data_IF_454039633247
#
_entry.id   IF_454039633247
#
_cell.length_a   1.000
_cell.length_b   1.000
_cell.length_c   1.000
_cell.angle_alpha   90.00
_cell.angle_beta   90.00
_cell.angle_gamma   90.00
#
_symmetry.space_group_name_H-M   'P 1'
#
loop_
_entity.id
_entity.type
_entity.pdbx_description
1 polymer ?
#
# COMPACT_ATOMS: atom_id res chain seq x y z
N UNK A 1 2.82 -11.55 6.34
CA UNK A 1 2.06 -11.91 5.39
C UNK A 1 2.62 -10.64 4.24
N UNK A 2 2.57 -11.11 2.66
CA UNK A 2 3.56 -9.73 1.68
C UNK A 2 2.98 -8.64 1.38
N UNK A 3 2.86 -7.87 1.80
CA UNK A 3 2.77 -6.51 0.89
C UNK A 3 2.30 -6.73 -0.63
N UNK A 4 1.46 -6.52 -1.10
CA UNK A 4 1.21 -6.06 -2.76
C UNK A 4 1.88 -5.25 -3.09
N UNK A 5 2.79 -4.82 -3.83
CA UNK A 5 3.37 -3.51 -4.25
C UNK A 5 2.25 -2.85 -5.46
N UNK A 6 2.01 -2.19 -5.47
CA UNK A 6 0.82 -1.53 -7.06
C UNK A 6 1.83 -0.62 -7.89
N UNK A 7 1.65 -0.60 -9.37
CA UNK A 7 2.73 -0.13 -10.45
C UNK A 7 1.58 0.05 -11.43
N UNK A 8 0.40 -0.21 -11.83
CA UNK A 8 -0.62 0.04 -12.54
C UNK A 8 -1.94 0.12 -12.03
N UNK A 9 -2.50 0.74 -13.02
CA UNK A 9 -4.35 1.04 -12.77
C UNK A 9 -5.26 -0.28 -12.49
N UNK A 10 -4.44 -1.23 -13.42
CA UNK A 10 -5.00 -2.65 -13.52
C UNK A 10 -4.56 -3.28 -12.17
N UNK A 11 -3.32 -3.15 -11.26
CA UNK A 11 -3.31 -3.92 -10.55
C UNK A 11 -4.47 -3.34 -9.12
N UNK A 12 -4.51 -1.42 -9.41
CA UNK A 12 -4.95 -1.06 -8.07
C UNK A 12 -6.69 -1.64 -8.30
N UNK A 13 -7.07 -1.67 -9.70
CA UNK A 13 -8.62 -1.83 -10.04
C UNK A 13 -9.13 -4.08 -9.79
N UNK A 14 -7.63 -4.39 -9.75
CA UNK A 14 -7.67 -6.28 -9.35
C UNK A 14 -7.75 -6.09 -7.64
N UNK A 15 -6.86 -5.11 -7.04
CA UNK A 15 -6.58 -5.14 -5.91
C UNK A 15 -8.11 -4.67 -5.34
N UNK A 16 -8.74 -3.53 -5.63
CA UNK A 16 -9.86 -2.91 -5.21
C UNK A 16 -10.93 -4.19 -5.25
N UNK A 17 -10.74 -4.79 -6.38
CA UNK A 17 -11.99 -5.54 -6.69
C UNK A 17 -12.17 -7.17 -6.03
N UNK A 18 -11.00 -7.52 -5.50
CA UNK A 18 -11.03 -8.50 -4.42
C UNK A 18 -12.33 -8.09 -3.43
N UNK A 19 -12.87 -9.30 -2.66
CA UNK A 19 -13.73 -9.65 -1.91
C UNK A 19 -12.75 -9.19 -0.16
N UNK A 20 -13.75 -8.49 0.77
CA UNK A 20 -13.28 -8.27 1.70
C UNK A 20 -12.19 -7.01 2.36
N UNK A 21 -12.39 -7.13 3.56
CA UNK A 21 -11.54 -5.48 4.15
C UNK A 21 -9.74 -5.51 3.44
N UNK A 22 -9.51 -4.71 3.15
CA UNK A 22 -8.09 -4.57 3.11
C UNK A 22 -7.69 -3.06 2.74
N UNK A 23 -6.25 -2.86 3.32
CA UNK A 23 -5.52 -1.74 3.23
C UNK A 23 -4.46 -1.61 2.13
N UNK A 24 -5.02 0.15 1.75
CA UNK A 24 -3.97 0.19 0.64
C UNK A 24 -3.10 1.82 1.49
N UNK A 25 -1.72 1.22 1.23
CA UNK A 25 -1.23 2.65 1.71
C UNK A 25 -0.12 3.23 0.62
N UNK A 26 -0.50 4.54 0.75
CA UNK A 26 0.16 5.78 0.12
C UNK A 26 1.63 5.90 0.45
N UNK A 27 2.42 5.53 0.31
CA UNK A 27 3.89 5.85 0.61
C UNK A 27 4.74 6.56 -0.17
N UNK A 28 5.42 7.76 0.66
CA UNK A 28 6.23 9.04 -0.62
C UNK A 28 7.71 8.37 0.24
N UNK A 29 8.39 7.90 -0.46
CA UNK A 29 9.90 7.09 -0.39
C UNK A 29 10.91 8.03 0.37
N UNK A 30 10.27 9.41 -0.11
CA UNK A 30 11.17 10.39 -0.06
C UNK A 30 10.69 11.94 1.51
N UNK A 31 9.43 11.29 2.32
CA UNK A 31 9.34 12.48 3.32
C UNK A 31 9.50 11.00 4.55
N UNK A 32 9.90 12.00 5.46
CA UNK A 32 10.07 11.70 6.34
C UNK A 32 8.94 10.99 7.72
N UNK A 33 8.12 11.72 7.42
CA UNK A 33 6.30 11.69 8.23
C UNK A 33 6.16 10.18 7.48
N UNK A 34 6.10 9.73 6.03
CA UNK A 34 5.62 8.71 4.90
C UNK A 34 6.63 7.54 6.07
N UNK A 35 7.70 7.83 5.93
CA UNK A 35 8.72 6.41 6.33
C UNK A 35 8.30 6.09 7.43
N UNK A 36 7.93 7.05 8.68
CA UNK A 36 7.92 6.37 10.16
C UNK A 36 5.86 6.13 10.08
N UNK A 37 5.06 6.26 9.36
CA UNK A 37 3.91 5.58 9.05
C UNK A 37 3.83 4.38 8.38
N UNK A 38 5.13 4.49 7.07
CA UNK A 38 5.33 2.94 6.77
C UNK A 38 5.56 2.30 7.82
N UNK A 39 6.81 2.51 8.89
CA UNK A 39 6.69 1.36 10.38
C UNK A 39 5.73 0.92 10.71
N UNK A 40 5.15 1.71 10.97
CA UNK A 40 3.79 1.92 11.81
C UNK A 40 2.46 0.70 11.24
N UNK A 41 2.38 0.57 9.48
CA UNK A 41 1.78 0.41 8.63
C UNK A 41 2.21 -1.39 9.11
N UNK A 42 3.77 -1.61 8.39
CA UNK A 42 4.58 -2.74 8.63
C UNK A 42 4.45 -3.47 10.01
N UNK A 43 4.09 -2.99 11.09
CA UNK A 43 4.03 -3.38 12.70
C UNK A 43 2.84 -3.97 12.79
N UNK A 44 1.56 -3.13 12.64
CA UNK A 44 0.25 -3.48 12.47
C UNK A 44 0.20 -4.76 11.73
N UNK A 45 0.76 -4.88 10.31
CA UNK A 45 0.33 -6.22 9.66
C UNK A 45 0.97 -7.27 10.21
N UNK A 46 1.44 -7.09 11.28
CA UNK A 46 2.79 -8.61 11.65
C UNK A 46 1.34 -9.27 12.35
N UNK A 47 0.23 -8.98 13.02
CA UNK A 47 -0.94 -9.26 13.59
C UNK A 47 -2.34 -9.49 12.84
N UNK A 48 -1.89 -9.03 11.74
CA UNK A 48 -3.30 -8.24 11.18
C UNK A 48 -3.63 -9.88 10.11
N UNK A 49 -4.70 -9.98 10.11
CA UNK A 49 -5.09 -10.39 8.91
C UNK A 49 -5.96 -9.79 7.80
N UNK A 50 -5.37 -9.16 7.05
CA UNK A 50 -6.04 -8.22 6.64
C UNK A 50 -5.06 -7.87 5.47
N UNK A 51 -5.32 -7.93 4.04
CA UNK A 51 -5.03 -7.80 2.76
C UNK A 51 -4.30 -6.14 2.26
N UNK A 52 -2.77 -6.14 2.35
CA UNK A 52 -2.39 -5.24 2.24
C UNK A 52 -1.84 -4.76 0.89
N UNK A 53 -1.92 -3.46 0.66
CA UNK A 53 -1.06 -3.13 -1.03
C UNK A 53 -0.49 -2.15 -0.66
N UNK A 54 0.60 -1.67 -0.82
CA UNK A 54 1.64 -0.58 -0.93
C UNK A 54 1.35 0.24 -2.53
N UNK A 55 1.23 1.35 -2.48
CA UNK A 55 1.27 2.17 -3.97
C UNK A 55 2.77 3.39 -3.62
N UNK A 56 3.66 3.24 -3.94
CA UNK A 56 4.79 4.37 -4.47
C UNK A 56 4.59 5.67 -4.76
N UNK A 57 4.70 6.48 -4.22
CA UNK A 57 3.87 8.36 -4.33
C UNK A 57 4.97 8.71 -5.44
N UNK A 58 6.16 8.48 -5.02
CA UNK A 58 7.29 9.00 -6.06
C UNK A 58 7.00 8.35 -7.23
N UNK A 59 7.33 7.32 -7.11
CA UNK A 59 7.73 6.16 -8.43
C UNK A 59 6.53 5.76 -9.55
N UNK A 60 5.32 5.69 -8.42
CA UNK A 60 4.15 5.30 -9.12
C UNK A 60 2.75 6.30 -9.18
N UNK A 61 3.48 7.37 -9.60
CA UNK A 61 2.58 8.54 -10.01
C UNK A 61 1.17 8.08 -10.63
N UNK A 62 1.45 7.51 -11.56
CA UNK A 62 0.30 7.14 -12.60
C UNK A 62 -0.89 6.79 -11.73
N UNK A 63 -0.46 6.11 -10.77
CA UNK A 63 -1.61 4.92 -10.13
C UNK A 63 -1.92 6.16 -8.48
N UNK A 64 -1.19 6.78 -8.21
CA UNK A 64 -0.98 7.61 -7.01
C UNK A 64 -2.03 8.86 -7.09
N UNK A 65 -1.89 9.71 -8.26
CA UNK A 65 -2.59 10.31 -8.44
C UNK A 65 -4.38 10.48 -8.33
#
# INVERSE_FOLDING_TARGET
MSIQQLHTLEDLEQYVAKPGKKLLFKHSTTCPISAKANEEFQAYLKDADTAAAVVLVIEDRSVSN
#
